data_IF_947437202061
#
_entry.id   IF_947437202061
#
_cell.length_a   1.000
_cell.length_b   1.000
_cell.length_c   1.000
_cell.angle_alpha   90.00
_cell.angle_beta   90.00
_cell.angle_gamma   90.00
#
_symmetry.space_group_name_H-M   'P 1'
#
loop_
_entity.id
_entity.type
_entity.pdbx_description
1 polymer ?
#
# COMPACT_ATOMS: atom_id res chain seq x y z
N UNK A 1 58.33 -14.05 14.23
CA UNK A 1 57.48 -14.04 13.09
C UNK A 1 55.90 -13.47 13.29
N UNK A 2 56.06 -11.60 13.16
CA UNK A 2 55.03 -10.74 14.07
C UNK A 2 53.80 -10.65 12.19
N UNK A 3 52.65 -11.34 12.24
CA UNK A 3 51.70 -11.07 11.46
C UNK A 3 51.44 -9.43 11.25
N UNK A 4 50.99 -9.16 10.37
CA UNK A 4 50.97 -7.72 10.08
C UNK A 4 49.88 -8.20 9.59
N UNK A 5 48.62 -7.99 10.34
CA UNK A 5 47.24 -8.12 10.13
C UNK A 5 46.86 -6.80 9.35
N UNK A 6 46.80 -6.55 8.09
CA UNK A 6 46.50 -5.05 8.09
C UNK A 6 45.03 -4.98 8.13
N UNK A 7 44.92 -3.72 9.23
CA UNK A 7 43.30 -3.00 9.40
C UNK A 7 43.36 -3.19 7.99
N UNK A 8 42.27 -3.26 7.28
CA UNK A 8 41.51 -2.90 6.41
C UNK A 8 40.66 -1.91 6.78
N UNK A 9 40.89 -0.94 6.65
CA UNK A 9 40.07 0.49 6.76
C UNK A 9 38.43 0.47 6.17
N UNK A 10 37.70 -0.03 6.87
CA UNK A 10 36.34 -0.08 5.95
C UNK A 10 35.63 0.95 5.65
N UNK A 11 36.34 1.80 4.29
CA UNK A 11 35.76 2.98 3.95
C UNK A 11 34.42 2.01 3.64
N UNK A 12 33.49 3.36 4.55
CA UNK A 12 31.95 3.48 4.98
C UNK A 12 31.35 3.81 3.54
N UNK A 13 30.35 2.66 2.79
CA UNK A 13 30.28 3.05 1.81
C UNK A 13 28.76 3.96 1.65
N UNK A 14 28.66 4.85 0.85
CA UNK A 14 27.35 5.35 0.64
C UNK A 14 26.14 4.66 -0.20
N UNK A 15 25.02 4.47 -0.46
CA UNK A 15 24.05 4.29 -0.63
C UNK A 15 22.97 4.76 -0.44
N UNK A 16 22.13 4.59 -1.88
CA UNK A 16 20.56 5.68 -1.92
C UNK A 16 19.49 4.32 -2.20
N UNK A 17 18.36 4.64 -1.74
CA UNK A 17 17.16 4.12 -1.86
C UNK A 17 16.21 5.05 -1.98
N UNK A 18 15.90 4.70 -3.47
CA UNK A 18 14.88 5.37 -4.33
C UNK A 18 13.14 4.12 -4.36
N UNK A 19 11.98 4.88 -4.07
CA UNK A 19 11.13 4.05 -4.29
C UNK A 19 10.04 5.06 -5.27
N UNK A 20 9.76 4.50 -6.16
CA UNK A 20 8.20 5.42 -7.03
C UNK A 20 7.28 4.49 -7.09
N UNK A 21 5.86 5.12 -7.13
CA UNK A 21 4.94 4.23 -7.89
C UNK A 21 4.89 4.35 -9.57
N UNK A 22 4.20 3.28 -10.05
CA UNK A 22 4.28 3.24 -11.50
C UNK A 22 3.70 4.87 -12.48
N UNK A 23 3.35 5.51 -11.48
CA UNK A 23 2.90 7.13 -12.01
C UNK A 23 3.64 8.06 -12.00
N UNK A 24 4.97 7.85 -11.42
CA UNK A 24 5.74 8.95 -10.73
C UNK A 24 6.48 8.92 -11.42
N UNK A 25 6.74 10.68 -12.05
CA UNK A 25 7.49 11.44 -12.64
C UNK A 25 8.88 11.76 -12.12
N UNK A 26 8.98 11.67 -10.30
CA UNK A 26 9.39 12.08 -9.43
C UNK A 26 10.95 11.43 -9.66
N UNK A 27 11.23 9.93 -10.16
CA UNK A 27 12.27 9.46 -10.33
C UNK A 27 13.81 9.98 -10.49
N UNK A 28 13.54 11.14 -11.53
CA UNK A 28 14.86 11.77 -11.90
C UNK A 28 15.46 12.88 -10.79
N UNK A 29 13.96 13.41 -10.03
CA UNK A 29 14.27 14.37 -8.97
C UNK A 29 15.19 13.48 -7.74
N UNK A 30 14.74 12.38 -7.42
CA UNK A 30 15.11 11.95 -6.11
C UNK A 30 16.60 11.50 -6.77
N UNK A 31 17.03 10.60 -7.86
CA UNK A 31 18.31 10.35 -8.51
C UNK A 31 18.90 11.89 -8.04
N UNK A 32 18.80 12.78 -8.73
CA UNK A 32 19.66 13.66 -9.02
C UNK A 32 20.38 14.20 -7.36
N UNK A 33 18.84 14.15 -6.18
CA UNK A 33 19.49 15.18 -4.61
C UNK A 33 20.28 13.70 -4.29
N UNK A 34 20.21 12.39 -4.77
CA UNK A 34 20.85 11.00 -4.23
C UNK A 34 22.23 11.64 -4.78
N UNK A 35 23.00 11.96 -5.81
CA UNK A 35 24.03 12.28 -6.77
C UNK A 35 24.75 13.72 -5.94
N UNK A 36 23.68 14.60 -6.04
CA UNK A 36 24.54 15.83 -4.65
C UNK A 36 24.86 14.94 -3.26
N UNK A 37 24.77 14.30 -3.63
CA UNK A 37 25.25 13.45 -1.56
C UNK A 37 26.40 12.77 -2.19
N UNK A 38 26.82 12.69 -3.36
CA UNK A 38 27.87 12.03 -3.60
C UNK A 38 27.83 10.60 -3.57
N UNK A 39 26.46 10.09 -3.64
CA UNK A 39 26.09 8.40 -3.98
C UNK A 39 26.47 8.17 -5.52
N UNK A 40 27.18 7.42 -5.63
CA UNK A 40 27.12 7.22 -6.99
C UNK A 40 26.07 6.29 -7.79
N UNK A 41 26.02 5.99 -8.75
CA UNK A 41 24.75 6.02 -9.71
C UNK A 41 24.49 4.16 -9.43
N UNK A 42 25.94 3.97 -9.39
CA UNK A 42 25.63 2.08 -9.16
C UNK A 42 25.31 1.58 -8.12
N UNK A 43 25.23 2.79 -7.13
CA UNK A 43 24.82 2.44 -5.53
C UNK A 43 23.40 3.24 -5.36
N UNK A 44 22.47 3.15 -6.28
CA UNK A 44 21.71 3.70 -5.54
C UNK A 44 20.41 2.57 -6.41
N UNK A 45 19.67 2.25 -5.10
CA UNK A 45 18.53 1.24 -5.42
C UNK A 45 17.42 1.50 -5.58
N UNK A 46 16.54 1.11 -6.67
CA UNK A 46 15.56 1.62 -7.48
C UNK A 46 13.92 0.75 -7.37
N UNK A 47 13.36 0.70 -6.29
CA UNK A 47 12.17 0.01 -6.65
C UNK A 47 10.96 0.80 -6.85
N UNK A 48 10.41 0.19 -8.21
CA UNK A 48 9.04 0.49 -8.93
C UNK A 48 7.68 0.03 -8.20
N UNK A 49 7.51 0.29 -7.23
CA UNK A 49 6.07 -0.56 -6.75
C UNK A 49 5.25 0.33 -5.49
N UNK A 50 4.53 -0.12 -5.80
CA UNK A 50 3.45 0.46 -4.46
C UNK A 50 3.86 0.28 -3.26
N UNK A 51 3.53 1.44 -2.08
CA UNK A 51 4.32 1.40 -0.60
C UNK A 51 3.34 0.03 -0.14
N UNK A 52 2.56 -0.61 -0.62
CA UNK A 52 1.33 -1.60 0.12
C UNK A 52 2.35 -2.77 -0.03
N UNK A 53 3.19 -3.16 -0.04
CA UNK A 53 4.11 -4.70 -0.36
C UNK A 53 5.67 -4.32 0.17
N UNK A 54 6.24 -4.96 0.98
CA UNK A 54 7.69 -5.03 1.44
C UNK A 54 8.40 -6.02 0.30
N UNK A 55 7.54 -6.48 -0.72
CA UNK A 55 8.14 -7.10 -1.64
C UNK A 55 8.74 -6.54 -2.76
N UNK A 56 10.19 -5.31 -2.29
CA UNK A 56 10.88 -4.60 -3.08
C UNK A 56 12.27 -5.42 -3.18
N UNK A 57 12.39 -5.71 -4.41
CA UNK A 57 13.87 -6.56 -4.74
C UNK A 57 15.27 -5.93 -3.70
N UNK A 58 15.11 -4.71 -4.85
CA UNK A 58 16.07 -3.31 -4.86
C UNK A 58 16.31 -3.33 -3.03
N UNK A 59 15.25 -3.11 -2.43
CA UNK A 59 15.69 -2.77 -0.91
C UNK A 59 15.88 -4.12 -0.14
N UNK A 60 15.36 -5.14 -0.42
CA UNK A 60 15.72 -6.51 -0.13
C UNK A 60 17.46 -6.49 -0.13
N UNK A 61 17.65 -6.52 -1.63
CA UNK A 61 19.02 -6.33 -1.78
C UNK A 61 19.68 -5.39 -1.19
N UNK A 62 19.69 -4.16 -1.16
CA UNK A 62 20.15 -3.04 -0.26
C UNK A 62 20.30 -3.70 1.28
N UNK A 63 19.74 -4.17 2.09
CA UNK A 63 19.51 -4.77 3.40
C UNK A 63 20.82 -5.58 3.42
N UNK A 64 20.68 -6.45 2.27
CA UNK A 64 21.92 -7.85 2.60
C UNK A 64 23.01 -7.33 2.53
N UNK A 65 23.35 -6.38 1.59
CA UNK A 65 25.10 -5.33 1.74
C UNK A 65 24.81 -4.44 2.56
N UNK A 66 24.16 -3.99 3.02
CA UNK A 66 24.27 -2.74 4.39
C UNK A 66 25.39 -3.55 5.53
N UNK A 67 26.29 -2.61 5.67
CA UNK A 67 27.25 -3.00 7.06
C UNK A 67 28.14 -1.93 7.90
N UNK A 68 28.53 -2.30 8.50
CA UNK A 68 28.79 -1.78 10.00
C UNK A 68 29.29 -0.03 9.19
N UNK A 69 28.49 0.80 9.81
CA UNK A 69 29.29 2.40 9.28
C UNK A 69 28.76 2.60 7.84
N UNK A 70 28.31 1.98 6.99
CA UNK A 70 27.67 2.06 5.49
C UNK A 70 26.65 3.21 6.04
N UNK A 71 26.52 3.96 4.75
CA UNK A 71 25.47 5.18 4.93
C UNK A 71 24.34 4.84 4.05
N UNK A 72 22.83 4.95 4.42
CA UNK A 72 22.14 4.80 3.36
C UNK A 72 21.17 6.08 3.33
N UNK A 73 21.05 6.80 2.19
CA UNK A 73 20.31 7.93 1.74
C UNK A 73 18.86 7.67 1.04
N UNK A 74 17.42 8.35 1.28
CA UNK A 74 16.32 8.17 1.36
C UNK A 74 15.74 9.76 1.38
N UNK A 75 14.89 9.91 0.36
CA UNK A 75 14.32 11.04 0.15
C UNK A 75 13.60 11.15 0.84
N UNK A 76 12.20 10.62 1.58
CA UNK A 76 11.20 10.86 2.64
C UNK A 76 11.33 9.24 3.32
N UNK A 77 10.78 9.56 4.41
CA UNK A 77 10.37 8.56 5.37
C UNK A 77 8.84 7.06 4.75
N UNK A 78 8.33 8.06 3.97
CA UNK A 78 7.50 7.20 3.29
C UNK A 78 8.27 6.54 2.43
N UNK A 79 9.44 6.54 1.82
CA UNK A 79 9.76 5.56 1.04
C UNK A 79 10.10 4.20 1.88
N UNK A 80 10.56 4.47 2.91
CA UNK A 80 11.12 3.09 3.68
C UNK A 80 9.71 2.62 3.73
N UNK A 81 8.37 2.77 4.40
CA UNK A 81 7.03 2.03 4.63
C UNK A 81 5.92 2.74 4.79
N UNK A 82 4.83 2.18 4.37
CA UNK A 82 3.73 2.93 4.56
C UNK A 82 2.95 3.41 5.72
N UNK A 83 3.32 2.75 6.75
CA UNK A 83 2.98 2.97 8.29
C UNK A 83 4.20 2.90 9.06
N UNK A 84 4.06 3.75 9.64
CA UNK A 84 5.08 4.39 10.74
C UNK A 84 5.62 3.17 11.25
N UNK A 85 5.14 2.20 11.81
CA UNK A 85 5.88 0.70 12.30
C UNK A 85 6.76 -0.13 12.08
N UNK A 86 6.73 -0.32 10.51
CA UNK A 86 7.27 -0.54 9.55
C UNK A 86 8.48 0.04 9.49
N UNK A 87 8.42 1.47 9.18
CA UNK A 87 9.59 2.74 9.64
C UNK A 87 10.15 2.95 10.76
N UNK A 88 9.65 2.82 11.70
CA UNK A 88 10.44 2.83 12.85
C UNK A 88 11.28 1.27 13.43
N UNK A 89 10.17 0.29 12.92
CA UNK A 89 11.36 -1.32 13.20
C UNK A 89 12.29 -1.02 12.18
N UNK A 90 12.32 -0.87 10.66
CA UNK A 90 13.56 -0.54 9.53
C UNK A 90 14.61 0.14 10.18
N UNK A 91 14.18 1.60 10.79
CA UNK A 91 15.31 2.63 11.21
C UNK A 91 16.02 1.54 12.39
N UNK A 92 14.90 0.88 13.11
CA UNK A 92 15.72 0.19 14.35
C UNK A 92 16.89 -1.01 13.35
N UNK A 93 16.40 -1.78 12.97
CA UNK A 93 17.14 -2.89 12.07
C UNK A 93 18.22 -2.22 11.20
N UNK A 94 18.41 -0.96 10.72
CA UNK A 94 19.72 -0.51 9.90
C UNK A 94 20.26 0.02 11.13
N UNK A 95 20.08 0.71 11.75
CA UNK A 95 20.65 1.73 12.84
C UNK A 95 21.58 0.42 13.67
N UNK A 96 20.70 -0.34 14.75
CA UNK A 96 20.99 -1.27 15.82
C UNK A 96 21.32 -2.38 15.64
N UNK A 97 21.06 -3.11 14.22
CA UNK A 97 21.51 -4.44 13.74
C UNK A 97 22.26 -4.82 13.54
N UNK A 98 22.26 -3.71 11.87
CA UNK A 98 23.47 -3.60 11.11
C UNK A 98 24.16 -2.65 11.27
N UNK A 99 24.35 -1.70 12.52
CA UNK A 99 25.09 -0.71 13.22
C UNK A 99 25.47 0.11 11.79
N UNK A 100 24.23 0.53 10.84
CA UNK A 100 24.87 1.28 9.84
C UNK A 100 23.82 2.70 9.90
N UNK A 101 24.04 3.85 9.26
CA UNK A 101 23.52 5.01 8.87
C UNK A 101 22.20 4.86 8.37
N UNK A 102 21.43 5.98 8.62
CA UNK A 102 20.06 6.31 7.27
C UNK A 102 20.07 7.65 8.00
N UNK A 103 20.14 8.40 6.43
CA UNK A 103 19.64 9.55 6.78
C UNK A 103 18.77 9.62 5.44
N UNK A 104 17.51 10.76 5.90
CA UNK A 104 16.50 11.01 4.70
C UNK A 104 16.89 12.36 4.74
N UNK A 105 16.46 12.80 3.41
CA UNK A 105 17.06 13.82 2.68
C UNK A 105 16.01 14.85 2.91
N UNK A 106 14.51 14.57 3.15
CA UNK A 106 13.56 15.45 3.38
C UNK A 106 13.76 16.72 3.95
N UNK A 107 14.51 16.00 5.42
CA UNK A 107 14.39 16.27 7.08
C UNK A 107 15.76 16.09 7.48
N UNK A 108 17.09 16.07 6.80
CA UNK A 108 18.27 15.66 7.66
C UNK A 108 18.17 16.00 9.19
N UNK A 109 17.69 17.56 9.48
CA UNK A 109 17.55 18.06 10.71
C UNK A 109 17.53 16.99 11.83
N UNK A 110 16.12 16.45 11.30
CA UNK A 110 15.58 15.45 12.40
C UNK A 110 15.75 13.87 12.58
N UNK A 111 16.03 13.38 10.94
CA UNK A 111 16.35 12.48 10.64
C UNK A 111 17.72 11.91 9.70
N UNK A 112 18.58 11.60 10.90
CA UNK A 112 20.06 11.48 10.53
C UNK A 112 20.74 10.74 11.70
N UNK A 113 20.67 9.51 11.44
CA UNK A 113 20.72 8.59 12.49
C UNK A 113 22.18 8.88 13.50
N UNK A 114 23.36 9.55 12.16
CA UNK A 114 24.41 9.79 12.75
C UNK A 114 25.14 10.30 13.69
N UNK A 115 23.98 11.81 13.79
CA UNK A 115 23.49 12.86 14.89
C UNK A 115 23.32 12.10 16.16
N UNK A 116 22.49 11.08 17.05
CA UNK A 116 21.93 10.45 17.26
C UNK A 116 23.34 9.06 17.94
N UNK A 117 24.08 8.93 16.72
CA UNK A 117 25.23 8.06 17.28
C UNK A 117 26.18 9.20 18.23
N UNK A 118 27.05 10.27 17.55
CA UNK A 118 27.78 10.60 17.78
C UNK A 118 27.32 11.35 19.07
N UNK A 119 26.46 11.36 19.51
CA UNK A 119 25.44 11.83 20.93
C UNK A 119 25.66 10.63 22.07
N UNK A 120 26.54 9.03 21.83
CA UNK A 120 26.49 8.25 22.69
C UNK A 120 25.07 7.56 23.01
N UNK A 121 25.24 7.36 24.16
CA UNK A 121 23.90 7.23 25.33
C UNK A 121 22.79 7.56 25.52
N UNK A 122 22.92 9.37 25.72
CA UNK A 122 22.43 10.02 25.33
C UNK A 122 21.23 10.22 23.90
N UNK A 123 22.39 10.20 22.48
CA UNK A 123 21.41 9.95 21.58
C UNK A 123 20.76 8.90 21.16
N UNK A 124 20.81 7.42 22.08
CA UNK A 124 20.08 6.16 21.52
C UNK A 124 18.97 6.76 22.61
N UNK A 125 19.27 7.17 23.62
CA UNK A 125 17.61 7.82 24.56
C UNK A 125 16.93 8.53 24.03
N UNK A 126 17.58 9.31 23.29
CA UNK A 126 16.83 10.59 22.34
C UNK A 126 16.24 9.64 21.06
N UNK A 127 16.98 9.33 20.37
CA UNK A 127 16.26 8.40 18.89
C UNK A 127 15.07 7.53 19.77
N UNK A 128 15.39 6.75 20.69
CA UNK A 128 14.12 6.06 21.51
C UNK A 128 12.97 7.04 21.49
N UNK A 129 12.74 7.77 22.07
CA UNK A 129 11.80 8.74 22.79
C UNK A 129 11.59 9.20 21.04
N UNK A 130 11.97 10.00 20.32
CA UNK A 130 11.90 10.18 18.52
C UNK A 130 10.89 9.20 18.36
N UNK A 131 11.78 8.20 18.23
CA UNK A 131 10.59 6.67 17.11
C UNK A 131 9.21 6.77 18.16
N UNK A 132 9.25 6.70 19.26
CA UNK A 132 8.07 6.65 20.43
C UNK A 132 7.17 7.40 19.65
N UNK A 133 7.73 9.08 19.72
CA UNK A 133 6.58 9.68 19.14
C UNK A 133 6.26 10.19 17.73
N UNK A 134 6.74 9.70 16.69
CA UNK A 134 6.69 9.28 15.54
C UNK A 134 5.25 7.72 15.35
N UNK A 135 5.54 6.83 16.60
CA UNK A 135 4.45 6.20 16.49
C UNK A 135 3.15 6.53 17.36
N UNK A 136 3.40 7.75 17.77
CA UNK A 136 2.23 8.16 18.58
C UNK A 136 1.74 9.09 17.38
N UNK A 137 2.38 9.87 16.71
CA UNK A 137 2.05 10.20 15.77
C UNK A 137 0.88 9.76 14.62
N UNK A 138 1.69 8.47 14.39
CA UNK A 138 0.63 7.64 13.36
C UNK A 138 -0.61 6.92 14.08
N UNK A 139 -0.35 6.91 15.08
CA UNK A 139 -1.87 6.29 15.67
C UNK A 139 -2.98 7.11 15.71
N UNK A 140 -2.54 8.87 16.15
CA UNK A 140 -3.34 9.70 15.77
C UNK A 140 -3.82 9.86 14.04
N UNK A 141 -3.12 9.99 13.26
CA UNK A 141 -3.36 10.01 12.03
C UNK A 141 -4.52 8.65 11.83
N UNK A 142 -3.84 7.87 12.09
CA UNK A 142 -4.88 6.41 11.74
C UNK A 142 -6.36 6.88 12.66
N UNK A 143 -6.16 7.31 13.37
CA UNK A 143 -7.34 7.50 14.68
C UNK A 143 -8.49 8.31 13.36
N UNK A 144 -7.68 9.52 13.13
CA UNK A 144 -8.43 10.67 12.56
C UNK A 144 -8.88 9.96 11.25
N UNK A 145 -8.29 9.11 9.93
CA UNK A 145 -8.51 8.49 9.09
C UNK A 145 -9.97 7.91 9.25
N UNK A 146 -9.71 6.83 10.55
CA UNK A 146 -10.79 6.04 11.01
C UNK A 146 -12.28 6.83 11.17
N UNK A 147 -11.87 7.62 12.12
CA UNK A 147 -13.00 8.73 12.32
C UNK A 147 -13.82 9.61 11.12
N UNK A 148 -12.87 10.28 10.06
CA UNK A 148 -13.46 10.95 9.30
C UNK A 148 -14.05 9.83 8.02
N UNK A 149 -13.91 8.85 8.02
CA UNK A 149 -13.97 7.17 7.39
C UNK A 149 -15.84 7.12 8.21
N UNK A 150 -15.59 6.93 9.44
CA UNK A 150 -17.18 6.21 9.37
C UNK A 150 -18.26 7.85 10.12
N UNK A 151 -17.66 8.67 10.08
CA UNK A 151 -18.48 10.51 9.11
C UNK A 151 -19.15 10.25 7.97
N UNK A 152 -18.29 9.85 7.51
CA UNK A 152 -18.17 9.83 5.18
C UNK A 152 -19.58 9.04 5.47
N UNK A 153 -19.31 7.65 6.07
CA UNK A 153 -20.05 6.49 5.97
C UNK A 153 -21.54 6.78 6.97
N UNK A 154 -21.95 7.20 7.67
CA UNK A 154 -22.45 7.86 8.04
C UNK A 154 -23.60 8.74 7.63
N UNK A 155 -23.27 10.09 7.11
CA UNK A 155 -23.41 10.87 5.73
C UNK A 155 -23.84 10.18 4.90
N UNK A 156 -23.31 9.07 4.20
CA UNK A 156 -23.89 8.12 2.83
C UNK A 156 -25.20 7.77 3.17
N UNK A 157 -25.06 6.71 4.03
CA UNK A 157 -26.14 6.54 5.28
C UNK A 157 -27.74 7.14 5.21
N UNK A 158 -27.50 8.31 5.57
CA UNK A 158 -28.13 9.50 5.69
C UNK A 158 -28.99 10.06 4.88
N UNK A 159 -28.40 9.82 3.59
CA UNK A 159 -28.60 9.94 2.11
C UNK A 159 -29.11 9.26 1.09
N UNK A 160 -28.97 7.30 1.83
CA UNK A 160 -30.22 6.53 1.50
C UNK A 160 -28.76 6.15 -0.07
N UNK A 161 -27.55 6.37 0.45
CA UNK A 161 -26.48 5.66 -0.49
C UNK A 161 -26.38 4.27 -0.22
N UNK A 162 -26.67 3.80 -1.07
CA UNK A 162 -26.73 1.96 -0.81
C UNK A 162 -24.73 1.80 -0.49
N UNK A 163 -24.10 1.21 0.63
CA UNK A 163 -22.87 1.00 0.66
C UNK A 163 -22.55 -0.27 0.20
N UNK A 164 -21.77 -0.63 -0.09
CA UNK A 164 -21.25 -2.15 -0.45
C UNK A 164 -21.51 -2.80 -1.86
N UNK A 165 -21.46 -4.22 -2.44
CA UNK A 165 -21.23 -4.41 -3.68
C UNK A 165 -22.48 -3.82 -4.23
N UNK A 166 -23.26 -3.15 -5.37
CA UNK A 166 -24.13 -3.54 -6.49
C UNK A 166 -24.85 -4.23 -6.04
N UNK A 167 -26.18 -4.55 -5.71
CA UNK A 167 -26.94 -4.99 -5.85
C UNK A 167 -27.59 -5.77 -7.25
N UNK A 168 -27.47 -6.51 -7.85
CA UNK A 168 -28.45 -7.22 -9.40
C UNK A 168 -29.91 -7.08 -8.85
N UNK A 169 -30.82 -6.45 -9.14
CA UNK A 169 -31.97 -6.42 -9.23
C UNK A 169 -32.99 -6.10 -10.63
N UNK A 170 -33.86 -6.43 -10.46
CA UNK A 170 -34.49 -6.15 -11.85
C UNK A 170 -34.17 -4.70 -12.63
N UNK A 171 -34.10 -3.45 -11.78
CA UNK A 171 -33.92 -2.83 -12.39
C UNK A 171 -32.53 -2.12 -12.85
N UNK A 172 -31.61 -3.21 -12.71
CA UNK A 172 -29.95 -3.21 -13.03
C UNK A 172 -29.96 -3.86 -14.18
N UNK A 173 -30.61 -4.52 -14.48
CA UNK A 173 -30.48 -5.45 -15.75
C UNK A 173 -30.51 -4.48 -16.88
N UNK A 174 -29.07 -5.41 -17.98
CA UNK A 174 -29.06 -4.54 -19.21
C UNK A 174 -30.24 -4.31 -20.10
N UNK A 175 -31.08 -3.73 -21.14
CA UNK A 175 -31.76 -3.59 -21.90
C UNK A 175 -32.02 -5.07 -22.57
N UNK A 176 -30.89 -5.68 -22.82
CA UNK A 176 -30.30 -6.54 -23.41
C UNK A 176 -31.30 -8.01 -22.58
N UNK A 177 -30.73 -7.88 -21.34
CA UNK A 177 -31.24 -9.27 -20.36
C UNK A 177 -32.66 -9.01 -20.23
N UNK A 178 -33.67 -7.52 -20.16
CA UNK A 178 -34.76 -7.59 -20.00
C UNK A 178 -35.45 -7.61 -21.30
N UNK A 179 -35.34 -8.00 -22.30
CA UNK A 179 -35.67 -8.41 -23.61
C UNK A 179 -35.77 -10.45 -23.65
N UNK A 180 -34.86 -10.76 -23.11
CA UNK A 180 -34.09 -11.87 -22.77
C UNK A 180 -35.39 -12.82 -21.80
N UNK A 181 -35.89 -11.79 -20.86
CA UNK A 181 -36.81 -12.75 -19.78
C UNK A 181 -38.16 -12.43 -20.58
N UNK A 182 -38.23 -11.27 -21.48
CA UNK A 182 -39.30 -11.26 -21.88
C UNK A 182 -40.16 -12.26 -22.62
N UNK A 183 -38.82 -12.46 -24.17
CA UNK A 183 -39.38 -13.58 -24.64
C UNK A 183 -39.00 -15.06 -24.21
N UNK A 184 -38.43 -15.13 -22.89
CA UNK A 184 -37.95 -16.20 -22.84
C UNK A 184 -39.06 -17.14 -21.62
N UNK A 185 -39.34 -15.77 -20.75
CA UNK A 185 -39.97 -16.02 -19.25
C UNK A 185 -41.23 -17.74 -19.46
N UNK A 186 -42.34 -17.39 -20.73
CA UNK A 186 -43.21 -17.91 -20.90
C UNK A 186 -42.64 -19.18 -20.97
N UNK A 187 -42.05 -19.42 -21.47
CA UNK A 187 -41.30 -20.74 -22.11
C UNK A 187 -40.56 -21.65 -20.53
N UNK A 188 -39.84 -20.77 -20.08
CA UNK A 188 -39.35 -21.65 -18.81
C UNK A 188 -40.53 -21.64 -17.69
N UNK A 189 -41.70 -20.96 -17.83
CA UNK A 189 -42.56 -21.46 -17.35
C UNK A 189 -43.73 -22.67 -17.74
N UNK A 190 -43.79 -23.31 -19.06
CA UNK A 190 -44.02 -24.04 -19.76
C UNK A 190 -43.14 -25.43 -19.54
N UNK A 191 -41.89 -25.27 -19.37
CA UNK A 191 -40.78 -26.42 -19.65
C UNK A 191 -40.26 -26.28 -20.64
N UNK A 192 -40.54 -25.57 -21.55
CA UNK A 192 -40.01 -25.94 -23.01
C UNK A 192 -38.23 -25.49 -23.15
N UNK A 193 -38.22 -24.57 -22.05
CA UNK A 193 -36.64 -24.06 -21.25
C UNK A 193 -35.92 -24.38 -20.26
N UNK A 194 -34.94 -25.35 -19.62
CA UNK A 194 -34.71 -25.25 -18.20
C UNK A 194 -33.86 -23.83 -17.52
N UNK A 195 -34.29 -23.84 -16.48
CA UNK A 195 -34.20 -23.16 -15.47
C UNK A 195 -32.04 -22.67 -15.62
N UNK A 196 -31.65 -24.03 -15.82
CA UNK A 196 -30.20 -23.76 -16.45
C UNK A 196 -29.46 -22.62 -17.75
N UNK A 197 -30.53 -23.59 -18.59
CA UNK A 197 -30.80 -22.66 -19.50
C UNK A 197 -31.00 -21.26 -19.85
N UNK A 198 -31.43 -20.97 -18.85
CA UNK A 198 -32.48 -19.48 -18.81
C UNK A 198 -31.11 -18.68 -17.89
N UNK A 199 -30.52 -19.06 -16.69
CA UNK A 199 -29.73 -18.16 -16.15
C UNK A 199 -28.45 -18.56 -17.09
N UNK A 200 -28.08 -19.40 -17.68
CA UNK A 200 -26.88 -19.22 -19.05
C UNK A 200 -27.11 -17.88 -20.04
N UNK A 201 -28.03 -17.58 -20.28
CA UNK A 201 -28.82 -16.79 -21.10
C UNK A 201 -28.78 -15.40 -20.59
N UNK A 202 -29.06 -15.30 -19.32
CA UNK A 202 -29.26 -14.33 -18.90
C UNK A 202 -27.17 -13.80 -18.12
N UNK A 203 -26.60 -14.67 -17.94
CA UNK A 203 -25.25 -14.58 -17.16
C UNK A 203 -25.23 -14.34 -15.81
N UNK A 204 -26.56 -15.06 -15.17
CA UNK A 204 -26.58 -14.97 -13.96
C UNK A 204 -26.42 -16.19 -13.22
N UNK A 205 -25.80 -15.96 -11.89
CA UNK A 205 -25.98 -16.74 -11.13
C UNK A 205 -27.54 -17.40 -10.42
N UNK A 206 -28.03 -18.41 -9.77
CA UNK A 206 -28.56 -19.18 -9.32
C UNK A 206 -29.88 -18.12 -8.29
N UNK A 207 -29.12 -18.02 -7.61
CA UNK A 207 -29.78 -17.36 -6.32
C UNK A 207 -30.28 -15.99 -6.63
N UNK A 208 -29.38 -15.24 -8.08
CA UNK A 208 -29.59 -13.76 -8.34
C UNK A 208 -31.01 -14.12 -9.88
N UNK A 209 -30.53 -15.10 -10.59
CA UNK A 209 -31.49 -15.47 -10.86
C UNK A 209 -33.23 -15.80 -10.62
N UNK A 210 -33.37 -16.52 -9.09
CA UNK A 210 -34.76 -16.43 -8.68
C UNK A 210 -35.11 -15.44 -8.46
N UNK A 211 -34.04 -14.16 -7.25
CA UNK A 211 -34.56 -13.17 -6.98
C UNK A 211 -35.39 -12.43 -7.89
N UNK A 212 -34.83 -12.12 -9.09
CA UNK A 212 -35.18 -11.83 -10.53
C UNK A 212 -36.35 -11.85 -11.17
N UNK A 213 -36.25 -13.64 -11.19
CA UNK A 213 -37.73 -13.96 -11.37
C UNK A 213 -38.80 -13.67 -10.25
N UNK A 214 -38.75 -13.30 -9.04
CA UNK A 214 -39.48 -13.10 -8.27
C UNK A 214 -40.29 -11.58 -8.43
N UNK A 215 -39.20 -10.87 -8.34
CA UNK A 215 -39.44 -9.60 -8.92
C UNK A 215 -40.05 -9.21 -10.48
N UNK A 216 -39.88 -9.68 -11.26
CA UNK A 216 -40.65 -9.93 -12.49
C UNK A 216 -42.17 -10.15 -12.42
N UNK A 217 -42.22 -11.03 -11.71
CA UNK A 217 -43.89 -11.98 -11.68
C UNK A 217 -44.60 -10.83 -10.59
N UNK A 218 -43.48 -10.97 -9.20
CA UNK A 218 -44.68 -9.24 -8.62
C UNK A 218 -44.87 -8.21 -9.33
N UNK A 219 -44.28 -7.64 -10.53
CA UNK A 219 -44.59 -6.50 -10.68
C UNK A 219 -45.41 -6.70 -12.13
N UNK A 220 -45.28 -7.78 -12.58
CA UNK A 220 -46.43 -8.25 -13.79
C UNK A 220 -47.54 -8.41 -13.28
N UNK A 221 -48.20 -8.90 -11.87
CA UNK A 221 -49.19 -8.88 -11.84
C UNK A 221 -49.62 -7.41 -10.63
N UNK A 222 -48.78 -6.66 -10.41
CA UNK A 222 -49.15 -5.48 -10.50
C UNK A 222 -49.72 -4.41 -11.67
N UNK A 223 -49.47 -5.06 -13.04
CA UNK A 223 -49.58 -4.18 -13.93
C UNK A 223 -51.03 -4.90 -14.87
N UNK A 224 -51.28 -5.61 -14.55
CA UNK A 224 -52.78 -6.34 -14.67
C UNK A 224 -53.60 -6.15 -14.01
#
# INVERSE_FOLDING_TARGET
MVTNVRRVQNVANIYGYIRVSTKDQNEQRQLHKMMERGVEARRIFVDKASGRHFDRPQYQLLRKILSTSDIVYIDALDRMGRNYDEVISEWKYITRELQADIVVLENETLFDSRKFREMGDMGRLMEDQFLSLLSYVADQERKKIHQRQAEGIAVAKSQGKHLGRPQVNLSTLSKQQMNIIEENYSKWKSGEITAVMFMEMLELKKNTFYKIMKEYEENKLQTN
#
